data_IF_150776795399
#
_entry.id   IF_150776795399
#
_cell.length_a   1.000
_cell.length_b   1.000
_cell.length_c   1.000
_cell.angle_alpha   90.00
_cell.angle_beta   90.00
_cell.angle_gamma   90.00
#
_symmetry.space_group_name_H-M   'P 1'
#
loop_
_entity.id
_entity.type
_entity.pdbx_description
1 polymer ?
#
# COMPACT_ATOMS: atom_id res chain seq x y z
N UNK A 1 18.80 -6.79 5.14
CA UNK A 1 18.04 -5.91 4.26
C UNK A 1 16.90 -6.05 3.71
N UNK A 2 15.45 -5.61 3.68
CA UNK A 2 14.30 -6.69 3.29
C UNK A 2 14.58 -5.89 1.52
N UNK A 3 14.07 -6.95 0.83
CA UNK A 3 13.76 -6.49 -0.69
C UNK A 3 12.25 -6.63 -1.24
N UNK A 4 12.47 -5.11 -1.45
CA UNK A 4 10.67 -4.77 -1.87
C UNK A 4 10.64 -4.60 -3.09
N UNK A 5 9.35 -5.15 -3.81
CA UNK A 5 9.20 -4.22 -4.82
C UNK A 5 7.73 -3.86 -4.88
N UNK A 6 7.63 -2.77 -5.83
CA UNK A 6 6.08 -2.10 -6.12
C UNK A 6 5.52 -2.46 -7.18
N UNK A 7 3.94 -2.98 -6.97
CA UNK A 7 3.02 -3.08 -8.01
C UNK A 7 1.96 -2.02 -7.90
N UNK A 8 1.86 -1.59 -8.81
CA UNK A 8 1.28 -0.25 -9.54
C UNK A 8 1.46 0.63 -9.11
N UNK A 9 1.67 2.14 -9.62
CA UNK A 9 2.24 3.27 -9.23
C UNK A 9 1.17 4.41 -9.26
N UNK A 10 -0.28 3.94 -9.62
CA UNK A 10 -1.35 5.36 -9.65
C UNK A 10 -1.75 5.80 -8.44
N UNK A 11 -1.78 5.04 -7.28
CA UNK A 11 -2.12 6.20 -5.93
C UNK A 11 -0.97 6.86 -5.47
N UNK A 12 -1.55 8.14 -5.39
CA UNK A 12 -0.23 9.21 -5.09
C UNK A 12 0.34 8.47 -3.60
N UNK A 13 -0.14 8.06 -2.69
CA UNK A 13 0.84 7.97 -1.22
C UNK A 13 1.80 6.74 -1.55
N UNK A 14 1.75 6.11 -3.17
CA UNK A 14 3.36 5.58 -3.47
C UNK A 14 4.61 5.99 -3.30
N UNK A 15 4.07 7.36 -3.42
CA UNK A 15 5.52 8.28 -3.69
C UNK A 15 6.04 8.85 -2.37
N UNK A 16 5.36 9.16 -1.33
CA UNK A 16 5.70 9.31 -0.17
C UNK A 16 6.32 8.00 0.85
N UNK A 17 4.78 6.97 0.51
CA UNK A 17 5.66 5.50 0.95
C UNK A 17 7.05 5.18 0.84
N UNK A 18 8.10 5.11 -0.82
CA UNK A 18 8.99 4.77 -1.01
C UNK A 18 9.50 5.72 -0.92
N UNK A 19 9.39 7.27 -0.38
CA UNK A 19 10.63 8.00 -0.06
C UNK A 19 10.97 7.48 1.55
N UNK A 20 10.03 7.62 2.52
CA UNK A 20 9.90 7.08 4.05
C UNK A 20 10.82 5.67 4.07
N UNK A 21 10.04 4.66 3.36
CA UNK A 21 10.67 3.33 3.21
C UNK A 21 12.21 3.52 3.25
N UNK A 22 12.84 4.24 2.28
CA UNK A 22 14.37 4.62 1.56
C UNK A 22 14.92 5.09 3.10
N UNK A 23 14.24 5.99 3.85
CA UNK A 23 14.82 6.64 4.94
C UNK A 23 15.43 5.85 6.29
N UNK A 24 14.77 4.63 6.15
CA UNK A 24 14.58 3.79 7.23
C UNK A 24 15.96 2.90 6.98
N UNK A 25 16.52 2.93 5.83
CA UNK A 25 17.52 2.04 5.84
C UNK A 25 17.29 0.55 5.79
N UNK A 26 16.46 -0.01 6.16
CA UNK A 26 15.70 -1.36 6.54
C UNK A 26 15.05 -2.37 5.16
N UNK A 27 15.12 -1.35 4.13
CA UNK A 27 14.71 -1.57 2.80
C UNK A 27 14.89 -1.66 1.50
N UNK A 28 15.97 -2.57 0.79
CA UNK A 28 16.04 -1.87 -0.66
C UNK A 28 14.78 -1.79 -1.50
N UNK A 29 14.56 -1.19 -2.11
CA UNK A 29 13.78 -1.11 -3.52
C UNK A 29 14.29 -1.48 -4.79
N UNK A 30 14.09 -2.73 -5.27
CA UNK A 30 14.45 -3.37 -6.06
C UNK A 30 13.99 -3.21 -7.13
N UNK A 31 12.22 -2.75 -7.65
CA UNK A 31 12.01 -2.78 -9.23
C UNK A 31 10.48 -1.99 -8.67
N UNK A 32 10.25 -1.79 -9.65
CA UNK A 32 8.51 -0.84 -9.79
C UNK A 32 7.67 -1.90 -11.25
N UNK A 33 6.48 -2.22 -10.86
CA UNK A 33 5.90 -2.69 -12.22
C UNK A 33 4.38 -1.55 -12.67
N UNK A 34 4.80 -0.87 -13.66
CA UNK A 34 2.92 -0.55 -14.11
C UNK A 34 3.01 -0.80 -15.63
N UNK A 35 1.85 -0.42 -15.76
CA UNK A 35 1.43 -0.56 -17.64
C UNK A 35 1.42 0.82 -17.96
N UNK A 36 1.42 2.05 -16.65
CA UNK A 36 1.58 3.43 -17.37
C UNK A 36 2.99 3.79 -17.50
N UNK A 37 3.56 4.17 -18.32
CA UNK A 37 5.12 4.49 -19.11
C UNK A 37 5.80 5.75 -18.26
N UNK A 38 4.38 6.97 -18.07
CA UNK A 38 4.44 7.61 -17.36
C UNK A 38 5.12 7.26 -15.77
N UNK A 39 4.32 7.01 -15.18
CA UNK A 39 5.07 6.44 -14.19
C UNK A 39 5.87 5.46 -13.85
N UNK A 40 5.80 4.79 -14.79
CA UNK A 40 7.37 4.28 -14.85
C UNK A 40 8.71 4.89 -14.71
N UNK A 41 8.66 5.73 -15.65
CA UNK A 41 9.69 7.10 -15.78
C UNK A 41 9.49 7.95 -14.60
N UNK A 42 8.76 8.09 -13.92
CA UNK A 42 8.96 8.89 -13.13
C UNK A 42 9.24 8.03 -11.68
N UNK A 43 9.25 7.17 -11.35
CA UNK A 43 9.65 5.74 -10.34
C UNK A 43 11.51 5.99 -10.82
N UNK A 44 11.54 5.83 -12.12
CA UNK A 44 12.89 5.39 -12.16
C UNK A 44 14.13 6.80 -12.23
N UNK A 45 13.15 8.00 -12.37
CA UNK A 45 13.83 9.57 -12.04
C UNK A 45 14.05 9.59 -10.33
N UNK A 46 12.76 9.05 -9.43
CA UNK A 46 12.98 9.34 -8.05
C UNK A 46 13.54 8.30 -7.65
N UNK A 47 13.22 6.99 -8.00
CA UNK A 47 13.82 5.94 -7.12
C UNK A 47 14.80 5.09 -7.39
N UNK A 48 15.89 3.92 -7.08
CA UNK A 48 16.34 2.74 -7.57
C UNK A 48 16.12 1.86 -7.60
N UNK A 49 16.51 0.92 -8.83
CA UNK A 49 15.47 -0.16 -9.20
C UNK A 49 15.29 -0.11 -10.66
N UNK A 50 14.62 -1.59 -11.07
CA UNK A 50 13.96 -1.47 -12.55
C UNK A 50 12.71 -1.23 -12.44
N UNK A 51 12.41 -0.42 -14.10
CA UNK A 51 10.76 -0.87 -13.98
C UNK A 51 10.45 -1.97 -15.27
N UNK A 52 9.50 -2.46 -15.24
CA UNK A 52 8.30 -3.40 -15.43
C UNK A 52 7.11 -2.95 -16.28
N UNK A 53 6.78 -3.51 -17.44
CA UNK A 53 5.60 -3.30 -17.83
C UNK A 53 4.38 -4.30 -17.33
N UNK A 54 4.72 -5.59 -16.98
CA UNK A 54 4.47 -6.78 -16.25
C UNK A 54 4.97 -7.07 -14.88
N UNK A 55 3.17 -7.15 -14.42
CA UNK A 55 3.43 -7.10 -13.10
C UNK A 55 4.05 -9.19 -12.71
N UNK A 56 3.79 -10.09 -13.63
CA UNK A 56 3.98 -11.62 -13.55
C UNK A 56 5.82 -11.47 -13.73
N UNK A 57 6.14 -10.73 -15.03
CA UNK A 57 7.53 -10.43 -14.95
C UNK A 57 8.02 -10.05 -13.77
N UNK A 58 7.82 -9.15 -13.17
CA UNK A 58 8.57 -8.35 -12.25
C UNK A 58 8.87 -9.64 -11.34
N UNK A 59 7.89 -10.53 -10.81
CA UNK A 59 7.66 -11.04 -9.87
C UNK A 59 8.21 -12.75 -9.84
N UNK A 60 8.29 -13.07 -11.28
CA UNK A 60 9.24 -13.95 -11.71
C UNK A 60 11.10 -14.01 -11.79
N UNK A 61 11.14 -12.21 -12.29
CA UNK A 61 12.79 -11.83 -12.01
C UNK A 61 13.48 -11.55 -11.09
N UNK A 62 12.51 -11.34 -10.08
CA UNK A 62 12.88 -10.31 -9.33
C UNK A 62 13.17 -11.88 -7.49
N UNK A 63 13.97 -11.59 -6.93
CA UNK A 63 13.88 -12.20 -5.69
C UNK A 63 13.35 -11.07 -4.70
N UNK A 64 12.66 -11.14 -4.18
CA UNK A 64 11.60 -10.27 -3.08
C UNK A 64 11.48 -10.98 -2.16
N UNK A 65 11.57 -10.23 -0.94
CA UNK A 65 10.73 -10.36 0.42
C UNK A 65 9.42 -9.77 0.93
N UNK A 66 9.19 -8.85 -0.02
CA UNK A 66 7.74 -8.21 0.41
C UNK A 66 7.42 -7.26 -1.25
N UNK A 67 5.92 -6.89 -1.13
CA UNK A 67 5.67 -5.85 -2.05
C UNK A 67 5.11 -4.82 -1.59
N UNK A 68 4.74 -3.85 -1.82
CA UNK A 68 3.95 -2.29 -1.98
C UNK A 68 2.86 -2.99 -3.01
N UNK A 69 2.00 -2.62 -3.25
CA UNK A 69 0.66 -2.87 -3.95
C UNK A 69 -0.24 -1.55 -3.84
N UNK A 70 -0.43 -0.88 -5.06
CA UNK A 70 -0.91 0.50 -5.66
C UNK A 70 -1.32 0.89 -6.14
N UNK A 71 -1.86 -0.57 -6.51
CA UNK A 71 -2.49 -0.57 -7.75
C UNK A 71 -4.26 0.25 -8.04
N UNK A 72 -5.38 0.06 -8.87
CA UNK A 72 -6.72 0.06 -8.72
C UNK A 72 -7.15 -0.90 -7.69
N UNK A 73 -8.26 -0.98 -7.00
CA UNK A 73 -8.94 -1.94 -5.79
C UNK A 73 -9.01 -2.68 -6.30
N UNK A 74 -9.53 -3.00 -7.31
CA UNK A 74 -9.75 -4.58 -8.29
C UNK A 74 -8.60 -5.07 -8.60
N UNK A 75 -7.50 -4.28 -9.27
CA UNK A 75 -6.20 -4.56 -9.46
C UNK A 75 -5.28 -5.04 -8.40
N UNK A 76 -5.14 -4.65 -7.66
CA UNK A 76 -4.95 -4.74 -5.91
C UNK A 76 -5.34 -6.06 -5.43
N UNK A 77 -6.45 -6.63 -5.43
CA UNK A 77 -7.15 -8.17 -5.26
C UNK A 77 -6.18 -9.08 -5.88
N UNK A 78 -6.32 -8.72 -6.84
CA UNK A 78 -5.60 -9.75 -8.13
C UNK A 78 -3.79 -9.95 -7.69
N UNK A 79 -3.31 -8.61 -7.81
CA UNK A 79 -1.81 -8.92 -7.15
C UNK A 79 -1.41 -9.51 -6.33
N UNK A 80 -2.51 -9.06 -5.42
CA UNK A 80 -1.88 -9.57 -3.40
C UNK A 80 -2.04 -11.13 -3.90
N UNK A 81 -3.00 -11.73 -4.33
CA UNK A 81 -3.00 -12.72 -4.34
C UNK A 81 -1.72 -13.78 -5.44
N UNK A 82 -1.71 -12.89 -6.52
CA UNK A 82 0.10 -13.47 -7.17
C UNK A 82 0.80 -13.64 -6.48
N UNK A 83 1.12 -12.21 -5.49
CA UNK A 83 2.13 -11.97 -4.35
C UNK A 83 2.44 -12.92 -3.49
N UNK A 84 0.99 -13.80 -2.71
CA UNK A 84 0.94 -14.33 -1.39
C UNK A 84 0.92 -15.68 -2.46
N UNK A 85 0.63 -16.30 -3.27
CA UNK A 85 0.79 -17.30 -4.31
C UNK A 85 2.29 -17.40 -4.42
N UNK A 86 3.38 -16.46 -4.23
CA UNK A 86 4.56 -16.59 -4.64
C UNK A 86 5.51 -16.14 -3.00
N UNK A 87 4.71 -16.29 -2.01
CA UNK A 87 5.33 -16.59 -0.37
C UNK A 87 5.92 -14.95 0.05
N UNK A 88 5.28 -14.05 -0.96
CA UNK A 88 5.86 -12.49 -0.86
C UNK A 88 5.06 -12.02 0.55
N UNK A 89 5.25 -11.47 1.45
CA UNK A 89 4.50 -10.16 2.36
C UNK A 89 4.29 -8.79 1.52
N UNK A 90 2.90 -8.60 1.56
CA UNK A 90 1.88 -7.65 1.03
C UNK A 90 1.91 -6.23 2.12
N UNK A 91 2.16 -5.03 1.53
CA UNK A 91 1.31 -3.71 1.84
C UNK A 91 0.18 -3.60 0.79
N UNK A 92 -0.96 -3.18 1.15
CA UNK A 92 -1.79 -3.04 0.04
C UNK A 92 -2.30 -1.87 0.02
N UNK A 93 -2.67 -0.66 -0.23
CA UNK A 93 -3.24 0.57 -0.15
C UNK A 93 -4.72 0.22 0.13
N UNK A 94 -4.88 1.53 1.19
CA UNK A 94 -6.30 1.59 0.95
C UNK A 94 -7.39 1.99 -0.01
N UNK A 95 -8.63 1.52 -0.42
CA UNK A 95 -9.21 0.69 0.51
C UNK A 95 -8.60 -0.68 0.14
N UNK A 96 -8.82 -2.08 1.30
CA UNK A 96 -8.57 -3.63 0.91
C UNK A 96 -8.72 -3.64 -0.34
N UNK A 97 -10.17 -3.75 -0.58
CA UNK A 97 -10.88 -4.23 -2.03
C UNK A 97 -11.97 -3.20 -2.45
N UNK A 98 -12.21 -3.66 -4.00
CA UNK A 98 -12.96 -3.60 -4.15
C UNK A 98 -14.96 -4.16 -3.88
N UNK A 99 -14.61 -5.53 -3.27
CA UNK A 99 -15.75 -6.20 -2.66
C UNK A 99 -15.41 -6.85 -1.69
N UNK A 100 -16.50 -7.47 -0.90
CA UNK A 100 -16.16 -8.43 0.06
C UNK A 100 -15.59 -9.80 -0.13
N UNK A 101 -16.12 -10.14 -1.11
CA UNK A 101 -15.16 -11.58 -2.01
C UNK A 101 -13.72 -11.28 -2.25
N UNK A 102 -13.58 -10.39 -2.99
CA UNK A 102 -11.87 -9.51 -3.25
C UNK A 102 -11.70 -9.77 -2.07
N UNK A 103 -11.75 -8.80 -1.20
CA UNK A 103 -11.51 -9.14 0.56
C UNK A 103 -10.74 -10.43 1.08
N UNK A 104 -11.88 -11.43 1.10
CA UNK A 104 -11.93 -12.68 1.20
C UNK A 104 -10.99 -12.99 0.73
N UNK A 105 -10.65 -13.41 -0.84
CA UNK A 105 -9.82 -13.87 -1.26
C UNK A 105 -8.23 -13.56 -1.25
N UNK A 106 -8.39 -12.13 -0.83
CA UNK A 106 -6.60 -12.14 -0.55
C UNK A 106 -6.46 -12.35 0.67
N UNK A 107 -7.65 -12.29 2.05
CA UNK A 107 -6.68 -13.08 3.10
C UNK A 107 -7.14 -14.15 3.11
N UNK A 108 -7.94 -15.11 2.44
CA UNK A 108 -7.07 -16.23 2.44
C UNK A 108 -5.97 -16.78 1.48
N UNK A 109 -5.68 -16.16 1.04
CA UNK A 109 -4.40 -16.75 0.19
C UNK A 109 -3.24 -16.08 0.91
N UNK A 110 -3.02 -14.83 1.79
CA UNK A 110 -2.17 -14.28 2.91
C UNK A 110 -2.43 -15.59 4.05
N UNK A 111 -3.32 -16.47 4.07
CA UNK A 111 -3.41 -17.09 5.34
C UNK A 111 -2.80 -18.91 4.79
N UNK A 112 -3.24 -18.96 3.44
CA UNK A 112 -2.88 -20.50 2.85
C UNK A 112 -0.99 -20.12 3.05
N UNK A 113 -0.81 -19.45 1.81
CA UNK A 113 0.51 -18.57 2.05
C UNK A 113 1.58 -18.19 3.19
N UNK A 114 0.37 -18.51 4.33
CA UNK A 114 1.45 -17.62 5.61
C UNK A 114 2.28 -16.47 5.74
N UNK A 115 1.84 -15.79 4.79
CA UNK A 115 2.59 -14.34 4.37
C UNK A 115 1.96 -13.40 5.16
N UNK A 116 2.34 -12.43 5.81
CA UNK A 116 1.69 -11.09 6.20
C UNK A 116 0.80 -10.06 5.15
N UNK A 117 -0.42 -10.25 5.36
CA UNK A 117 -1.13 -9.38 4.51
C UNK A 117 -1.28 -7.82 5.50
N UNK A 118 -0.76 -6.46 5.36
CA UNK A 118 -1.43 -5.44 6.03
C UNK A 118 -1.72 -4.35 5.16
N UNK A 119 -3.01 -3.50 5.09
CA UNK A 119 -3.79 -2.51 4.49
C UNK A 119 -3.04 -1.42 4.95
N UNK A 120 -2.53 -0.32 3.95
CA UNK A 120 -2.27 0.54 4.35
C UNK A 120 -3.14 2.07 4.59
N UNK A 121 -3.48 2.15 6.15
CA UNK A 121 -4.92 2.98 6.42
C UNK A 121 -3.84 3.90 7.25
N UNK A 122 -3.41 5.15 6.53
CA UNK A 122 -2.81 6.12 7.01
C UNK A 122 -3.04 6.55 8.92
N UNK A 123 -4.14 6.68 8.66
CA UNK A 123 -4.91 7.39 10.01
C UNK A 123 -4.51 6.39 11.38
N UNK A 124 -4.29 4.82 10.81
CA UNK A 124 -4.14 3.86 12.09
C UNK A 124 -2.47 4.33 12.53
N UNK A 125 -1.48 5.26 11.62
CA UNK A 125 -0.11 5.08 12.16
C UNK A 125 -0.18 6.55 12.57
N UNK A 126 -1.06 7.41 12.73
CA UNK A 126 -0.86 8.87 13.26
C UNK A 126 -0.48 8.66 14.56
N UNK A 127 0.61 9.47 15.23
CA UNK A 127 0.63 9.23 16.18
C UNK A 127 -0.25 10.23 17.97
N UNK A 128 -0.91 11.05 17.12
CA UNK A 128 -1.92 11.61 17.64
C UNK A 128 -2.94 10.47 18.18
N UNK A 129 -3.52 9.92 17.11
CA UNK A 129 -4.89 9.20 17.40
C UNK A 129 -4.20 8.05 18.36
N UNK A 130 -3.09 7.18 17.56
CA UNK A 130 -2.44 6.07 18.89
C UNK A 130 -2.15 6.16 20.41
N UNK A 131 -1.89 8.09 20.68
CA UNK A 131 -1.66 8.46 21.90
C UNK A 131 -3.19 8.35 22.38
N UNK A 132 -4.05 9.10 21.21
CA UNK A 132 -5.62 9.04 22.04
C UNK A 132 -6.11 7.72 22.56
N UNK A 133 -5.78 6.81 21.54
CA UNK A 133 -6.81 5.03 21.95
C UNK A 133 -5.74 4.88 23.26
N UNK A 134 -3.97 4.77 23.25
CA UNK A 134 -3.32 4.57 24.54
C UNK A 134 -4.11 5.43 25.47
N UNK A 135 -4.30 6.32 25.46
CA UNK A 135 -5.41 7.03 26.93
C UNK A 135 -6.10 6.45 26.90
N UNK A 136 -7.34 6.77 25.97
CA UNK A 136 -8.67 6.07 26.40
C UNK A 136 -8.58 3.89 26.89
N UNK A 137 -7.47 3.27 26.33
CA UNK A 137 -7.25 2.10 26.75
C UNK A 137 -6.75 1.88 28.55
N UNK A 138 -5.91 2.69 28.65
CA UNK A 138 -5.47 3.20 29.95
C UNK A 138 -6.31 3.75 30.98
N UNK A 139 -7.38 4.23 30.20
CA UNK A 139 -8.39 4.51 31.62
C UNK A 139 -8.27 6.19 31.88
N UNK A 140 -7.47 6.96 31.46
CA UNK A 140 -6.64 8.30 31.81
C UNK A 140 -8.34 9.08 31.67
N UNK A 141 -9.06 8.96 30.62
CA UNK A 141 -10.12 9.98 30.05
C UNK A 141 -11.18 9.42 30.81
N UNK A 142 -11.65 8.45 31.79
CA UNK A 142 -12.38 7.32 32.48
C UNK A 142 -12.93 6.68 31.33
N UNK A 143 -14.68 6.72 31.63
CA UNK A 143 -15.39 5.35 30.78
C UNK A 143 -15.74 6.49 29.97
N UNK A 144 -15.51 5.40 28.44
CA UNK A 144 -15.60 5.69 27.09
C UNK A 144 -17.59 5.66 27.27
N UNK A 145 -17.54 6.58 26.84
CA UNK A 145 -19.48 7.08 26.49
C UNK A 145 -19.21 6.92 24.66
N UNK A 146 -18.82 7.97 24.29
CA UNK A 146 -18.72 8.32 22.97
C UNK A 146 -17.60 8.75 22.24
N UNK A 147 -17.29 8.17 21.02
CA UNK A 147 -16.47 8.83 20.00
C UNK A 147 -17.13 9.36 19.64
N UNK A 148 -16.49 10.41 18.92
CA UNK A 148 -17.00 11.31 17.59
C UNK A 148 -15.73 11.53 16.65
N UNK A 149 -15.49 11.36 15.51
CA UNK A 149 -14.25 11.76 14.39
C UNK A 149 -15.19 12.67 13.08
N UNK A 150 -14.06 13.57 12.55
CA UNK A 150 -14.92 14.23 11.31
C UNK A 150 -13.80 14.12 10.49
N UNK A 151 -13.43 13.98 9.48
CA UNK A 151 -12.90 13.66 7.90
C UNK A 151 -13.63 14.41 7.41
N UNK A 152 -12.88 15.62 7.25
CA UNK A 152 -13.63 16.19 5.43
C UNK A 152 -12.88 16.59 4.54
N UNK A 153 -12.54 16.76 3.36
CA UNK A 153 -11.79 17.14 2.53
C UNK A 153 -12.59 17.82 1.07
N UNK A 154 -11.97 18.53 0.40
CA UNK A 154 -12.76 18.81 -0.86
C UNK A 154 -12.61 18.01 -2.07
N UNK A 155 -12.36 16.91 -1.99
CA UNK A 155 -11.92 16.06 -2.83
C UNK A 155 -10.43 15.94 -3.52
N UNK A 156 -10.00 14.93 -3.96
CA UNK A 156 -8.60 14.33 -4.66
C UNK A 156 -8.03 15.77 -5.47
N UNK A 157 -8.87 16.27 -6.50
CA UNK A 157 -8.40 17.54 -7.21
C UNK A 157 -7.79 19.00 -6.66
N UNK A 158 -8.70 19.24 -5.86
CA UNK A 158 -8.47 20.37 -4.85
C UNK A 158 -7.21 19.76 -3.33
N UNK A 159 -7.29 18.87 -3.29
CA UNK A 159 -5.92 18.56 -2.97
C UNK A 159 -4.32 18.28 -3.87
N UNK A 160 -5.09 18.69 -4.99
CA UNK A 160 -3.88 18.70 -5.86
C UNK A 160 -2.87 17.04 -6.24
N UNK A 161 -3.85 16.07 -6.20
CA UNK A 161 -3.40 14.63 -6.33
C UNK A 161 -2.91 14.86 -7.96
N UNK A 162 -2.03 13.61 -8.08
CA UNK A 162 -1.64 13.46 -9.73
C UNK A 162 -2.95 12.94 -10.92
N UNK A 163 -3.24 13.45 -11.68
CA UNK A 163 -4.19 13.39 -12.69
C UNK A 163 -4.09 11.69 -12.57
N UNK A 164 -3.05 10.70 -12.87
CA UNK A 164 -3.37 9.59 -12.78
C UNK A 164 -4.08 8.76 -11.47
N UNK A 165 -4.07 9.42 -10.57
CA UNK A 165 -4.98 9.06 -9.29
C UNK A 165 -6.09 9.35 -9.39
N UNK A 166 -6.70 10.57 -9.58
CA UNK A 166 -8.11 11.18 -10.20
C UNK A 166 -9.08 10.26 -11.34
N UNK A 167 -8.33 9.86 -12.51
CA UNK A 167 -9.16 9.52 -13.20
C UNK A 167 -8.93 7.83 -12.87
N UNK A 168 -8.14 7.68 -11.60
CA UNK A 168 -8.66 6.27 -11.40
C UNK A 168 -9.98 5.99 -10.36
N UNK A 169 -10.28 7.15 -9.42
CA UNK A 169 -11.47 7.50 -8.71
C UNK A 169 -12.58 7.17 -9.08
#
# INVERSE_FOLDING_TARGET
MHRIATLGLHHDHVWSNLKELQQTGRAKLVAAADTDHELQNRYQAEFPGKTYQSYEKLLSDEELDAVYIFGSNKLSEDLTVMACERGLHCLVEKPMASTLEGANRMFAAAESAKVRLMINWPFAWWPQLRHGIAMAQAGKIGKLWQVKYRAAHQGPVELGCSRQFCEWL
#
